data_IF_468375526349
#
_entry.id   IF_468375526349
#
_cell.length_a   1.000
_cell.length_b   1.000
_cell.length_c   1.000
_cell.angle_alpha   90.00
_cell.angle_beta   90.00
_cell.angle_gamma   90.00
#
_symmetry.space_group_name_H-M   'P 1'
#
loop_
_entity.id
_entity.type
_entity.pdbx_description
1 polymer ?
#
# COMPACT_ATOMS: atom_id res chain seq x y z
N UNK A 1 2.86 -12.38 -33.89
CA UNK A 1 1.97 -11.13 -33.51
C UNK A 1 1.88 -10.91 -31.93
N UNK A 2 3.04 -10.24 -31.57
CA UNK A 2 3.63 -9.90 -30.71
C UNK A 2 1.95 -9.65 -29.53
N UNK A 3 2.17 -10.41 -28.34
CA UNK A 3 0.87 -10.30 -27.73
C UNK A 3 0.93 -9.10 -27.03
N UNK A 4 0.19 -8.03 -27.40
CA UNK A 4 0.58 -6.60 -26.44
C UNK A 4 -0.33 -6.33 -25.00
N UNK A 5 -1.63 -7.24 -24.84
CA UNK A 5 -1.91 -7.84 -23.96
C UNK A 5 -1.08 -7.89 -22.75
N UNK A 6 -0.45 -8.79 -22.66
CA UNK A 6 0.29 -10.16 -21.93
C UNK A 6 1.46 -9.13 -21.74
N UNK A 7 1.89 -8.12 -22.44
CA UNK A 7 3.13 -7.00 -21.84
C UNK A 7 2.34 -6.29 -21.18
N UNK A 8 1.21 -5.38 -21.40
CA UNK A 8 0.38 -4.50 -20.92
C UNK A 8 0.34 -4.80 -19.23
N UNK A 9 -0.39 -6.38 -19.40
CA UNK A 9 -0.42 -6.85 -18.13
C UNK A 9 0.52 -7.01 -17.01
N UNK A 10 1.98 -7.13 -17.46
CA UNK A 10 3.26 -7.19 -16.84
C UNK A 10 3.44 -6.11 -16.35
N UNK A 11 3.56 -5.12 -17.10
CA UNK A 11 3.79 -3.80 -16.92
C UNK A 11 2.81 -3.05 -15.89
N UNK A 12 1.64 -3.22 -15.62
CA UNK A 12 0.26 -2.79 -14.51
C UNK A 12 1.22 -3.36 -13.06
N UNK A 13 1.44 -4.84 -13.44
CA UNK A 13 1.51 -5.51 -11.99
C UNK A 13 2.94 -5.61 -11.70
N UNK A 14 4.13 -4.70 -12.43
CA UNK A 14 5.39 -4.41 -11.99
C UNK A 14 5.13 -2.81 -11.54
N UNK A 15 4.41 -2.10 -11.77
CA UNK A 15 4.16 -0.37 -11.49
C UNK A 15 3.57 -0.57 -10.76
N UNK A 16 2.71 -1.28 -9.99
CA UNK A 16 2.11 -1.48 -8.91
C UNK A 16 3.06 -1.85 -7.55
N UNK A 17 3.84 -3.09 -7.88
CA UNK A 17 5.09 -3.26 -6.82
C UNK A 17 6.06 -2.05 -6.58
N UNK A 18 6.61 -1.83 -7.76
CA UNK A 18 7.18 -0.26 -7.20
C UNK A 18 7.16 0.50 -6.88
N UNK A 19 5.58 1.04 -7.21
CA UNK A 19 4.80 1.67 -6.47
C UNK A 19 4.56 1.43 -4.78
N UNK A 20 4.05 0.76 -4.49
CA UNK A 20 4.41 -0.42 -3.29
C UNK A 20 5.78 -0.39 -2.44
N UNK A 21 6.60 -0.39 -3.04
CA UNK A 21 7.89 -0.54 -2.79
C UNK A 21 8.50 1.15 -2.02
N UNK A 22 7.98 1.90 -3.42
CA UNK A 22 8.51 3.64 -3.07
C UNK A 22 7.38 4.23 -2.21
N UNK A 23 5.84 3.73 -1.69
CA UNK A 23 5.40 4.02 -0.75
C UNK A 23 6.30 3.65 0.60
N UNK A 24 6.83 2.42 0.68
CA UNK A 24 7.14 1.91 1.87
C UNK A 24 8.51 2.28 2.57
N UNK A 25 9.50 3.05 1.35
CA UNK A 25 10.62 3.39 1.33
C UNK A 25 10.35 5.07 1.61
N UNK A 26 9.73 5.65 1.35
CA UNK A 26 8.82 7.06 1.85
C UNK A 26 8.82 6.96 3.29
N UNK A 27 7.77 6.67 3.47
CA UNK A 27 7.10 5.88 4.94
C UNK A 27 8.35 5.49 6.07
N UNK A 28 9.73 4.79 5.35
CA UNK A 28 10.53 4.50 6.11
C UNK A 28 11.34 5.60 6.74
N UNK A 29 11.32 6.96 5.76
CA UNK A 29 12.35 8.17 6.32
C UNK A 29 11.48 8.80 7.39
N UNK A 30 10.42 8.64 7.30
CA UNK A 30 9.22 9.07 8.53
C UNK A 30 9.48 8.20 10.13
N UNK A 31 10.08 6.71 10.21
CA UNK A 31 10.60 6.24 11.33
C UNK A 31 11.92 6.90 12.00
N UNK A 32 11.97 7.69 12.61
CA UNK A 32 12.90 7.57 13.61
C UNK A 32 12.99 6.49 14.74
N UNK A 33 12.48 5.76 14.80
CA UNK A 33 12.24 4.92 15.85
C UNK A 33 10.93 4.23 16.17
N UNK A 34 10.99 3.10 15.08
CA UNK A 34 10.17 2.04 15.33
C UNK A 34 8.51 2.47 15.52
N UNK A 35 7.76 3.23 15.01
CA UNK A 35 6.21 2.87 15.21
C UNK A 35 5.44 4.40 15.13
N UNK A 36 5.52 5.14 14.89
CA UNK A 36 4.35 6.09 14.35
C UNK A 36 4.69 6.87 13.49
N UNK A 37 4.08 6.56 12.23
CA UNK A 37 3.78 7.15 11.22
C UNK A 37 3.39 8.95 11.08
N UNK A 38 3.32 9.34 11.10
CA UNK A 38 3.02 11.10 10.49
C UNK A 38 1.42 10.91 10.22
N UNK A 39 0.41 11.01 11.32
CA UNK A 39 -0.99 10.64 10.92
C UNK A 39 -1.74 9.57 11.63
N UNK A 40 -0.55 8.31 12.04
CA UNK A 40 -1.34 7.69 13.20
C UNK A 40 -2.09 8.47 14.41
N UNK A 41 -2.95 8.24 14.75
CA UNK A 41 -3.42 8.55 16.30
C UNK A 41 -2.63 7.89 17.15
N UNK A 42 -1.85 8.75 18.07
CA UNK A 42 -1.28 7.92 18.97
C UNK A 42 -2.08 9.01 20.48
N UNK A 43 -2.40 8.64 21.52
CA UNK A 43 -2.88 9.02 21.98
C UNK A 43 -2.25 8.29 23.64
N UNK A 44 -1.70 8.94 24.31
CA UNK A 44 -1.05 8.62 25.41
C UNK A 44 -1.37 9.60 26.89
N UNK A 45 -2.20 8.64 27.70
CA UNK A 45 -2.73 9.51 28.73
C UNK A 45 -2.34 8.88 30.25
N UNK A 46 -1.06 9.20 30.79
CA UNK A 46 -1.10 8.17 31.97
C UNK A 46 -0.71 6.75 31.52
N UNK A 47 -1.33 5.65 32.34
CA UNK A 47 -1.08 4.53 31.97
C UNK A 47 -1.79 3.76 30.54
N UNK A 48 -2.84 4.65 29.79
CA UNK A 48 -3.45 4.56 28.94
C UNK A 48 -2.69 5.03 27.75
N UNK A 49 -2.04 3.42 26.36
CA UNK A 49 -1.74 4.10 25.35
C UNK A 49 -2.97 3.56 24.17
N UNK A 50 -3.59 4.74 23.53
CA UNK A 50 -4.01 4.34 22.39
C UNK A 50 -3.38 4.64 21.04
N UNK A 51 -3.22 3.39 20.04
CA UNK A 51 -3.12 3.89 18.47
C UNK A 51 -3.79 3.38 18.06
N UNK A 52 -3.68 4.54 16.71
CA UNK A 52 -4.79 4.00 15.90
C UNK A 52 -3.77 4.08 14.22
N UNK A 53 -3.46 3.27 13.42
CA UNK A 53 -2.55 3.35 12.23
C UNK A 53 -3.75 3.81 10.83
N UNK A 54 -4.36 4.93 11.03
CA UNK A 54 -5.09 5.25 10.36
C UNK A 54 -4.19 5.36 8.55
N UNK A 55 -3.45 5.39 8.46
CA UNK A 55 -2.50 5.49 7.22
C UNK A 55 -2.06 4.11 6.70
N UNK A 56 -2.00 3.54 7.75
CA UNK A 56 -1.27 1.91 7.56
C UNK A 56 -2.91 1.42 6.71
N UNK A 57 -3.86 1.61 7.30
CA UNK A 57 -5.46 0.99 6.97
C UNK A 57 -5.50 1.55 5.51
N UNK A 58 -5.80 2.92 5.14
CA UNK A 58 -5.78 3.43 4.24
C UNK A 58 -4.89 2.80 3.33
N UNK A 59 -3.53 2.60 2.96
CA UNK A 59 -2.79 1.93 2.09
C UNK A 59 -2.88 0.59 1.93
N UNK A 60 -3.22 -0.26 2.85
CA UNK A 60 -3.81 -1.88 2.76
C UNK A 60 -5.25 -1.68 2.16
N UNK A 61 -5.72 -0.62 2.35
CA UNK A 61 -6.91 -0.95 1.40
C UNK A 61 -6.77 -0.35 0.04
N UNK A 62 -6.00 0.25 -0.05
CA UNK A 62 -6.07 0.74 -1.63
C UNK A 62 -5.20 -0.52 -2.11
N UNK A 63 -4.26 -0.70 -1.51
CA UNK A 63 -3.49 -2.13 -2.53
C UNK A 63 -4.39 -3.08 -2.89
N UNK A 64 -5.23 -3.68 -1.35
CA UNK A 64 -6.64 -4.37 -1.55
C UNK A 64 -7.49 -4.09 -3.02
N UNK A 65 -7.84 -2.97 -2.70
CA UNK A 65 -8.43 -2.47 -4.02
C UNK A 65 -7.95 -2.78 -5.66
N UNK A 66 -6.17 -2.20 -5.62
CA UNK A 66 -5.64 -2.66 -6.94
C UNK A 66 -5.64 -4.40 -7.15
N UNK A 67 -5.45 -4.98 -6.17
CA UNK A 67 -5.23 -6.52 -6.51
C UNK A 67 -6.49 -6.84 -7.00
N UNK A 68 -8.13 -6.61 -6.12
CA UNK A 68 -9.07 -7.09 -6.26
C UNK A 68 -9.96 -6.63 -8.28
N UNK A 69 -8.79 -5.16 -8.59
CA UNK A 69 -9.08 -4.59 -9.54
C UNK A 69 -8.71 -5.67 -10.26
N UNK A 70 -7.05 -6.29 -10.43
CA UNK A 70 -6.26 -6.71 -11.18
C UNK A 70 -6.91 -7.83 -11.26
N UNK A 71 -7.26 -8.96 -10.42
CA UNK A 71 -8.29 -9.99 -10.81
C UNK A 71 -9.55 -10.13 -11.29
N UNK A 72 -10.39 -9.03 -11.03
CA UNK A 72 -11.52 -9.07 -11.58
C UNK A 72 -11.08 -8.82 -13.35
N UNK A 73 -10.15 -7.73 -13.00
CA UNK A 73 -9.61 -7.18 -15.21
C UNK A 73 -9.07 -8.50 -15.64
N UNK A 74 -7.92 -9.14 -15.02
CA UNK A 74 -7.95 -10.74 -15.83
C UNK A 74 -8.79 -12.04 -15.68
N UNK A 75 -9.88 -11.96 -14.78
CA UNK A 75 -10.47 -13.15 -14.97
C UNK A 75 -12.06 -12.81 -15.67
N UNK A 76 -12.35 -11.41 -16.36
CA UNK A 76 -12.84 -11.22 -17.41
C UNK A 76 -12.98 -11.85 -18.60
N UNK A 77 -11.71 -11.96 -19.24
CA UNK A 77 -11.40 -12.65 -20.08
C UNK A 77 -11.81 -14.14 -20.26
#
# INVERSE_FOLDING_TARGET
MFDFTSIGKILIIFGVIIAAVGSLLLLSKHIPWLGKLPGDIYIKKGNFSFYFPIVTCIIISIILTLIFTLIRLFGRR
#
